data_IF_350723341087
#
_entry.id   IF_350723341087
#
_cell.length_a   1.000
_cell.length_b   1.000
_cell.length_c   1.000
_cell.angle_alpha   90.00
_cell.angle_beta   90.00
_cell.angle_gamma   90.00
#
_symmetry.space_group_name_H-M   'P 1'
#
loop_
_entity.id
_entity.type
_entity.pdbx_description
1 polymer ?
#
# COMPACT_ATOMS: atom_id res chain seq x y z
N UNK A 1 24.22 -0.33 2.63
CA UNK A 1 23.10 -0.35 2.47
C UNK A 1 21.95 -1.14 1.75
N UNK A 2 20.97 -1.57 2.15
CA UNK A 2 19.89 -2.38 1.38
C UNK A 2 18.66 -2.62 1.02
N UNK A 3 18.18 -1.90 0.02
CA UNK A 3 16.71 -1.80 -0.06
C UNK A 3 16.43 -2.71 -0.58
N UNK A 4 14.98 -3.30 -0.55
CA UNK A 4 14.43 -4.36 -0.85
C UNK A 4 12.85 -4.01 -1.51
N UNK A 5 13.22 -4.76 -2.54
CA UNK A 5 11.59 -5.28 -3.40
C UNK A 5 10.29 -6.08 -3.25
N UNK A 6 9.02 -5.09 -3.17
CA UNK A 6 7.65 -6.50 -3.04
C UNK A 6 6.87 -6.03 -4.66
N UNK A 7 7.08 -7.34 -5.16
CA UNK A 7 6.19 -6.99 -6.43
C UNK A 7 5.06 -8.06 -6.33
N UNK A 8 4.02 -7.43 -6.45
CA UNK A 8 2.71 -8.17 -6.60
C UNK A 8 1.91 -7.73 -8.14
N UNK A 9 1.02 -8.77 -8.32
CA UNK A 9 0.03 -8.34 -9.46
C UNK A 9 -0.75 -9.56 -8.99
N UNK A 10 -2.38 -8.95 -9.66
CA UNK A 10 -3.64 -9.43 -9.44
C UNK A 10 -4.53 -9.08 -10.72
N UNK A 11 -5.05 -9.69 -11.32
CA UNK A 11 -5.90 -9.14 -12.28
C UNK A 11 -7.58 -9.22 -11.94
N UNK A 12 -8.59 -8.32 -12.36
CA UNK A 12 -9.80 -8.40 -11.13
C UNK A 12 -10.66 -8.21 -12.81
N UNK A 13 -12.00 -8.93 -12.36
CA UNK A 13 -12.99 -8.61 -13.64
C UNK A 13 -13.72 -7.68 -13.21
N UNK A 14 -13.15 -5.83 -13.16
CA UNK A 14 -13.47 -4.68 -13.27
C UNK A 14 -13.33 -3.93 -14.12
N UNK A 15 -13.91 -2.75 -14.49
CA UNK A 15 -13.07 -1.98 -15.56
C UNK A 15 -12.27 -0.75 -14.56
N UNK A 16 -11.55 -0.52 -15.25
CA UNK A 16 -10.24 1.05 -15.01
C UNK A 16 -10.92 1.68 -13.65
N UNK A 17 -12.22 2.49 -14.47
CA UNK A 17 -12.45 3.21 -13.69
C UNK A 17 -13.03 2.69 -12.23
N UNK A 18 -13.67 1.67 -11.88
CA UNK A 18 -13.84 1.07 -10.81
C UNK A 18 -12.72 0.99 -10.03
N UNK A 19 -11.72 0.54 -10.89
CA UNK A 19 -10.05 0.13 -10.19
C UNK A 19 -9.75 1.12 -9.89
N UNK A 20 -9.78 2.42 -10.29
CA UNK A 20 -9.11 3.73 -10.15
C UNK A 20 -9.99 4.22 -8.52
N UNK A 21 -11.61 4.15 -8.74
CA UNK A 21 -12.29 5.21 -7.54
C UNK A 21 -11.81 4.36 -6.20
N UNK A 22 -11.70 3.06 -6.30
CA UNK A 22 -11.31 2.29 -5.08
C UNK A 22 -9.92 2.49 -4.55
N UNK A 23 -8.69 2.22 -5.55
CA UNK A 23 -7.80 2.51 -4.92
C UNK A 23 -7.40 3.66 -4.60
N UNK A 24 -7.99 4.54 -5.56
CA UNK A 24 -7.63 6.14 -5.02
C UNK A 24 -7.99 6.70 -3.84
N UNK A 25 -8.94 6.32 -3.30
CA UNK A 25 -9.78 6.58 -1.80
C UNK A 25 -8.92 6.22 -0.74
N UNK A 26 -8.64 6.65 -0.01
CA UNK A 26 -7.35 6.62 1.19
C UNK A 26 -8.54 5.84 2.41
N UNK A 27 -9.53 5.71 2.12
CA UNK A 27 -10.57 5.66 3.04
C UNK A 27 -10.68 3.94 2.69
N UNK A 28 -10.15 3.60 1.82
CA UNK A 28 -10.81 2.09 1.37
C UNK A 28 -9.19 1.37 1.41
N UNK A 29 -8.19 1.77 2.00
CA UNK A 29 -7.33 1.11 2.24
C UNK A 29 -7.64 0.16 3.62
N UNK A 30 -8.29 0.95 4.49
CA UNK A 30 -8.54 0.28 5.58
C UNK A 30 -9.13 -1.26 5.43
N UNK A 31 -10.19 -0.84 4.28
CA UNK A 31 -10.97 -2.43 3.81
C UNK A 31 -10.05 -3.33 3.38
N UNK A 32 -8.98 -3.53 2.84
CA UNK A 32 -7.71 -3.95 2.00
C UNK A 32 -6.30 -4.14 2.91
N UNK A 33 -6.82 -3.52 4.37
CA UNK A 33 -5.66 -3.67 5.01
C UNK A 33 -5.74 -4.65 6.21
N UNK A 34 -5.21 -5.83 6.99
CA UNK A 34 -5.75 -6.43 8.17
C UNK A 34 -6.28 -5.68 9.82
N UNK A 35 -7.11 -6.62 10.14
CA UNK A 35 -7.95 -5.30 11.18
C UNK A 35 -6.56 -5.22 11.89
N UNK A 36 -5.95 -6.21 12.64
CA UNK A 36 -5.17 -6.05 13.85
C UNK A 36 -3.87 -4.62 13.76
N UNK A 37 -3.93 -4.47 12.35
CA UNK A 37 -2.96 -2.93 12.33
C UNK A 37 -3.42 -1.71 12.39
N UNK A 38 -4.63 -1.52 12.75
CA UNK A 38 -5.68 -0.39 13.52
C UNK A 38 -5.09 0.64 12.30
N UNK A 39 -5.43 0.57 11.30
CA UNK A 39 -5.72 1.53 10.55
C UNK A 39 -6.39 2.54 10.90
N UNK A 40 -5.98 3.71 10.90
CA UNK A 40 -7.33 4.84 11.67
C UNK A 40 -6.24 5.91 11.06
N UNK A 41 -7.66 7.15 9.86
CA UNK A 41 -6.71 7.74 9.09
C UNK A 41 -7.16 9.10 10.43
N UNK A 42 -6.30 10.19 10.51
CA UNK A 42 -6.09 11.30 11.07
C UNK A 42 -6.58 12.28 10.32
N UNK A 43 -5.80 12.74 9.18
CA UNK A 43 -6.16 13.91 8.36
C UNK A 43 -5.83 13.51 7.07
N UNK A 44 -6.16 14.08 5.84
CA UNK A 44 -5.43 14.31 4.62
C UNK A 44 -6.30 13.56 3.69
N UNK A 45 -7.37 12.86 4.04
CA UNK A 45 -8.37 12.00 3.43
C UNK A 45 -9.66 12.15 2.68
N UNK A 46 -9.71 13.72 3.27
CA UNK A 46 -10.80 14.83 2.51
C UNK A 46 -11.32 15.23 1.51
N UNK A 47 -10.91 14.73 0.34
CA UNK A 47 -10.91 14.70 -1.48
C UNK A 47 -10.46 13.92 -1.73
N UNK A 48 -10.76 14.07 -3.33
CA UNK A 48 -9.99 13.59 -4.34
C UNK A 48 -8.27 12.98 -4.24
N UNK A 49 -7.74 12.34 -4.40
CA UNK A 49 -6.41 12.24 -4.81
C UNK A 49 -5.63 12.85 -5.66
N UNK A 50 -4.51 13.57 -5.44
CA UNK A 50 -3.97 14.46 -5.94
C UNK A 50 -2.11 14.28 -5.55
N UNK A 51 -1.32 14.83 -6.68
CA UNK A 51 0.41 14.76 -6.24
C UNK A 51 0.13 15.76 -5.57
N UNK A 52 1.14 15.85 -4.27
CA UNK A 52 1.42 16.60 -3.07
C UNK A 52 0.43 16.88 -1.77
N UNK A 53 -0.28 15.61 -1.94
CA UNK A 53 -1.63 15.22 -0.47
C UNK A 53 -0.52 14.73 0.36
N UNK A 54 -0.62 15.30 1.47
CA UNK A 54 -0.37 14.15 2.82
C UNK A 54 -1.75 14.18 3.60
N UNK A 55 -1.55 12.63 3.79
CA UNK A 55 -2.39 12.13 4.65
C UNK A 55 -1.47 11.13 5.42
N UNK A 56 -2.48 11.36 7.04
CA UNK A 56 -1.79 11.19 8.04
C UNK A 56 -2.49 9.92 8.89
N UNK A 57 -2.02 8.61 8.93
CA UNK A 57 -2.48 8.04 9.78
C UNK A 57 -1.89 7.22 10.89
N UNK A 58 -2.77 6.35 11.98
CA UNK A 58 -2.20 5.74 13.14
C UNK A 58 -2.11 4.36 12.40
N UNK A 59 -0.84 3.45 12.49
CA UNK A 59 -0.98 2.00 12.56
C UNK A 59 -0.17 1.39 13.20
N UNK A 60 -0.45 0.24 13.47
CA UNK A 60 0.00 -0.47 14.21
C UNK A 60 0.61 -2.13 13.68
N UNK A 61 1.63 -2.15 12.86
CA UNK A 61 2.42 -2.87 11.75
C UNK A 61 3.15 -3.81 12.47
N UNK A 62 3.91 -3.90 13.81
CA UNK A 62 4.54 -5.02 14.42
C UNK A 62 4.67 -4.72 15.24
N UNK A 63 4.65 -6.16 16.07
CA UNK A 63 4.73 -6.10 17.96
C UNK A 63 3.55 -5.24 18.23
N UNK A 64 2.64 -5.22 17.97
CA UNK A 64 1.23 -4.18 18.42
C UNK A 64 1.69 -2.63 18.95
N UNK A 65 2.90 -2.28 18.26
CA UNK A 65 3.12 -1.32 18.39
C UNK A 65 2.83 -0.05 17.21
N UNK A 66 1.92 1.09 18.33
CA UNK A 66 1.40 1.80 17.57
C UNK A 66 2.20 3.17 17.04
N UNK A 67 2.39 3.14 15.17
CA UNK A 67 3.13 4.16 14.81
C UNK A 67 2.19 4.92 14.27
N UNK A 68 2.84 6.31 14.24
CA UNK A 68 2.33 7.55 13.36
C UNK A 68 2.77 7.24 11.97
N UNK A 69 2.44 7.38 10.95
CA UNK A 69 2.41 7.17 9.44
C UNK A 69 2.07 8.21 8.81
N UNK A 70 3.28 9.59 7.88
CA UNK A 70 2.58 10.26 7.17
C UNK A 70 3.18 9.83 5.61
N UNK A 71 2.31 9.62 4.98
CA UNK A 71 2.54 10.02 3.47
C UNK A 71 2.21 10.86 3.23
N UNK A 72 2.78 10.86 1.74
CA UNK A 72 2.49 11.76 0.72
C UNK A 72 2.66 10.93 -0.51
N UNK A 73 1.38 11.22 -1.72
CA UNK A 73 1.06 10.80 -2.66
C UNK A 73 2.12 12.06 -3.50
N UNK A 74 3.00 11.10 -4.09
CA UNK A 74 4.17 12.16 -5.22
C UNK A 74 3.84 12.38 -6.46
N UNK A 75 2.99 11.32 -6.78
CA UNK A 75 2.70 11.19 -8.63
C UNK A 75 1.43 10.46 -8.53
N UNK A 76 0.86 11.15 -9.43
CA UNK A 76 -0.67 10.82 -9.52
C UNK A 76 -1.08 10.84 -11.20
N UNK A 77 -1.06 9.99 -11.72
CA UNK A 77 -2.01 9.84 -13.76
C UNK A 77 -3.38 9.08 -13.51
N UNK A 78 -3.95 9.97 -13.63
CA UNK A 78 -6.04 9.53 -13.34
C UNK A 78 -6.21 8.22 -14.12
N UNK A 79 -6.18 7.14 -13.53
CA UNK A 79 -6.95 5.86 -14.23
C UNK A 79 -5.46 4.89 -14.65
N UNK A 80 -4.40 5.47 -14.39
CA UNK A 80 -3.32 4.99 -14.50
C UNK A 80 -2.41 4.12 -13.38
N UNK A 81 -1.64 5.48 -13.01
CA UNK A 81 -0.79 4.75 -11.68
C UNK A 81 -0.84 6.37 -10.62
N UNK A 82 -0.43 5.94 -9.28
CA UNK A 82 -0.23 7.14 -8.43
C UNK A 82 1.16 6.20 -7.88
N UNK A 83 1.88 7.14 -6.77
CA UNK A 83 2.76 6.84 -5.68
C UNK A 83 2.92 7.26 -4.59
N UNK A 84 3.00 6.41 -3.33
CA UNK A 84 2.80 6.99 -2.19
C UNK A 84 4.50 6.52 -1.47
N UNK A 85 4.64 7.43 -0.80
CA UNK A 85 5.80 7.71 -0.03
C UNK A 85 5.61 8.24 1.14
N UNK A 86 6.39 6.88 2.45
CA UNK A 86 6.19 7.59 3.26
C UNK A 86 7.27 8.51 3.57
N UNK A 87 7.20 9.75 4.43
CA UNK A 87 7.26 11.03 5.30
C UNK A 87 7.85 10.76 6.14
N UNK A 88 7.38 10.38 7.41
CA UNK A 88 7.83 10.11 8.54
C UNK A 88 6.88 8.46 8.62
N UNK A 89 7.11 7.66 9.75
CA UNK A 89 6.86 6.64 9.95
C UNK A 89 7.77 5.25 10.54
N UNK A 90 7.45 3.90 10.34
CA UNK A 90 8.74 3.13 10.88
C UNK A 90 9.87 2.66 9.44
N UNK A 91 9.41 2.72 8.60
CA UNK A 91 10.94 2.86 7.45
C UNK A 91 11.49 3.94 7.19
N UNK A 92 12.78 3.36 6.97
CA UNK A 92 13.57 4.11 6.61
C UNK A 92 13.65 4.92 5.07
N UNK A 93 12.57 4.26 4.33
CA UNK A 93 12.48 4.33 3.08
C UNK A 93 11.11 3.66 2.62
N UNK A 94 10.28 4.33 2.11
CA UNK A 94 8.89 3.64 1.62
C UNK A 94 8.57 4.03 0.07
N UNK A 95 8.51 3.71 -0.93
CA UNK A 95 8.68 3.98 -2.39
C UNK A 95 7.53 3.30 -2.90
N UNK A 96 6.03 2.96 -2.67
CA UNK A 96 4.98 2.28 -3.50
C UNK A 96 4.70 2.46 -4.50
N UNK A 97 4.60 2.26 -5.77
CA UNK A 97 3.85 2.43 -7.12
C UNK A 97 2.77 1.74 -7.01
N UNK A 98 1.73 2.19 -7.59
CA UNK A 98 0.33 1.40 -7.48
C UNK A 98 -0.23 1.80 -9.54
N UNK A 99 0.27 0.56 -10.12
CA UNK A 99 -0.70 0.55 -11.46
C UNK A 99 -1.95 -0.02 -11.31
N UNK A 100 -2.25 0.74 -13.04
CA UNK A 100 -3.69 -0.28 -12.90
C UNK A 100 -3.65 -0.25 -14.94
N UNK A 101 -3.59 -1.24 -15.23
CA UNK A 101 -3.51 -1.68 -17.07
C UNK A 101 -4.97 -2.03 -17.37
N UNK A 102 -5.81 -1.62 -18.01
CA UNK A 102 -6.58 -2.21 -18.96
C UNK A 102 -6.35 -3.57 -19.80
N UNK A 103 -6.84 -4.75 -19.26
CA UNK A 103 -6.59 -6.14 -20.12
C UNK A 103 -8.22 -6.87 -20.68
N UNK A 104 -8.22 -7.75 -21.09
CA UNK A 104 -9.30 -8.33 -21.70
C UNK A 104 -9.87 -8.91 -20.78
N UNK A 105 -11.39 -8.80 -20.61
CA UNK A 105 -12.11 -9.21 -19.36
C UNK A 105 -12.39 -8.27 -17.95
N UNK A 106 -10.78 -7.31 -17.77
CA UNK A 106 -10.61 -6.52 -16.68
C UNK A 106 -9.78 -5.59 -16.63
N UNK A 107 -9.09 -5.66 -15.35
CA UNK A 107 -7.34 -4.62 -15.09
C UNK A 107 -7.27 -5.46 -14.47
N UNK A 108 -5.44 -5.21 -14.60
CA UNK A 108 -4.36 -6.15 -13.77
C UNK A 108 -3.69 -4.90 -13.23
N UNK A 109 -3.76 -5.09 -11.86
CA UNK A 109 -3.05 -4.12 -10.98
C UNK A 109 -1.92 -4.66 -10.48
N UNK A 110 -0.84 -3.94 -10.50
CA UNK A 110 0.47 -3.89 -9.85
C UNK A 110 0.70 -2.99 -9.03
N UNK A 111 1.24 -3.65 -7.70
CA UNK A 111 2.26 -3.12 -6.97
C UNK A 111 3.31 -3.55 -6.55
N UNK A 112 4.72 -2.04 -6.85
CA UNK A 112 6.03 -2.48 -6.58
C UNK A 112 6.08 -1.30 -5.57
N UNK A 113 6.47 -2.14 -4.61
CA UNK A 113 7.34 -1.64 -3.04
C UNK A 113 8.42 -1.92 -3.24
N UNK A 114 9.35 -0.41 -2.85
CA UNK A 114 10.58 -0.49 -2.47
C UNK A 114 10.48 0.21 -1.30
N UNK A 115 11.73 -0.80 -0.91
CA UNK A 115 11.43 -0.19 1.06
C UNK A 115 13.12 -0.61 1.90
N UNK A 116 13.41 0.45 2.67
CA UNK A 116 14.10 0.02 3.49
C UNK A 116 14.15 0.23 5.11
N UNK A 117 14.80 -1.14 6.07
CA UNK A 117 14.68 -1.37 7.49
C UNK A 117 15.45 0.44 7.51
N UNK A 118 15.23 1.17 8.93
CA UNK A 118 15.67 1.73 10.05
C UNK A 118 17.28 1.22 10.45
N UNK A 119 17.79 1.49 11.66
CA UNK A 119 19.20 0.58 12.49
C UNK A 119 19.95 -0.38 11.43
N UNK A 120 20.21 0.15 10.18
CA UNK A 120 21.49 -0.34 9.58
C UNK A 120 21.25 -1.89 9.19
N UNK A 121 22.55 -2.76 10.11
CA UNK A 121 22.55 -3.89 10.07
C UNK A 121 21.55 -4.70 11.18
N UNK A 122 21.17 -4.06 11.90
CA UNK A 122 20.06 -4.72 13.09
C UNK A 122 18.81 -4.91 12.25
N UNK A 123 18.32 -3.85 11.74
CA UNK A 123 17.30 -3.90 10.71
C UNK A 123 17.60 -4.88 9.47
N UNK A 124 18.50 -5.23 8.85
CA UNK A 124 18.63 -6.21 8.03
C UNK A 124 18.60 -7.77 8.58
N UNK A 125 19.38 -7.89 9.63
CA UNK A 125 19.19 -9.13 10.28
C UNK A 125 17.91 -9.41 10.63
N UNK A 126 16.89 -8.55 11.45
CA UNK A 126 15.49 -8.87 11.39
C UNK A 126 14.69 -8.88 9.89
N UNK A 127 15.16 -8.41 9.55
CA UNK A 127 14.17 -8.41 8.08
C UNK A 127 13.45 -10.20 7.93
N UNK A 128 14.10 -10.88 7.06
CA UNK A 128 13.46 -12.24 7.12
C UNK A 128 12.31 -12.86 7.97
N UNK A 129 13.00 -12.17 9.15
CA UNK A 129 11.86 -13.42 10.28
C UNK A 129 11.04 -12.68 10.62
N UNK A 130 10.80 -10.99 10.79
CA UNK A 130 9.90 -10.00 10.99
C UNK A 130 8.96 -8.73 9.79
N UNK A 131 9.77 -8.56 9.35
CA UNK A 131 9.43 -7.58 8.12
C UNK A 131 8.74 -8.27 7.00
N UNK A 132 9.36 -9.02 6.77
CA UNK A 132 9.69 -9.56 4.71
C UNK A 132 7.94 -10.43 5.27
N UNK A 133 7.81 -11.57 6.34
CA UNK A 133 6.52 -12.29 6.41
C UNK A 133 5.48 -11.21 6.74
N UNK A 134 6.21 -10.23 7.10
CA UNK A 134 4.37 -9.32 7.82
C UNK A 134 3.95 -8.92 6.57
N UNK A 135 4.86 -8.16 5.38
CA UNK A 135 4.66 -7.59 4.47
C UNK A 135 3.99 -8.15 3.60
N UNK A 136 4.54 -9.61 3.36
CA UNK A 136 3.67 -10.65 2.06
C UNK A 136 2.36 -11.15 3.01
N UNK A 137 2.24 -10.97 4.27
CA UNK A 137 0.81 -12.01 4.79
C UNK A 137 -0.23 -10.15 4.76
N UNK A 138 0.37 -8.91 4.46
CA UNK A 138 -0.38 -8.20 4.59
C UNK A 138 -0.88 -8.34 2.87
N UNK A 139 0.21 -7.95 1.96
CA UNK A 139 -0.20 -8.25 0.64
C UNK A 139 -0.93 -9.48 0.01
N UNK A 140 -1.13 -10.59 0.94
CA UNK A 140 -2.18 -11.97 0.84
C UNK A 140 -3.13 -11.50 0.94
N UNK A 141 -3.59 -10.97 2.64
CA UNK A 141 -4.69 -10.32 2.42
C UNK A 141 -5.58 -9.49 1.47
N UNK A 142 -4.76 -8.76 1.49
CA UNK A 142 -5.18 -7.70 0.42
C UNK A 142 -5.48 -7.83 -1.16
N UNK A 143 -4.50 -9.16 -1.20
CA UNK A 143 -5.09 -9.49 -2.47
C UNK A 143 -6.18 -10.85 -2.68
N UNK A 144 -6.71 -11.71 -1.17
CA UNK A 144 -7.90 -12.25 -1.06
C UNK A 144 -9.27 -11.45 -0.70
N UNK A 145 -8.72 -9.95 -0.06
CA UNK A 145 -9.81 -8.87 0.21
C UNK A 145 -10.35 -8.50 -1.10
N UNK A 146 -9.56 -7.94 -2.33
CA UNK A 146 -10.05 -7.63 -3.39
C UNK A 146 -10.79 -8.55 -4.09
N UNK A 147 -10.36 -9.81 -4.37
CA UNK A 147 -11.37 -11.11 -4.76
C UNK A 147 -12.53 -11.44 -3.84
N UNK A 148 -12.65 -10.89 -2.57
CA UNK A 148 -14.25 -10.80 -1.87
C UNK A 148 -14.76 -9.70 -2.65
N UNK A 149 -14.52 -8.86 -2.95
CA UNK A 149 -14.98 -7.38 -3.19
C UNK A 149 -15.41 -7.72 -4.46
N UNK A 150 -14.69 -7.97 -5.92
CA UNK A 150 -14.72 -7.66 -7.08
C UNK A 150 -14.93 -9.26 -8.04
N UNK A 151 -14.43 -10.23 -7.25
CA UNK A 151 -14.22 -11.78 -8.13
C UNK A 151 -12.82 -11.57 -8.28
N UNK A 152 -12.74 -13.15 -9.06
CA UNK A 152 -11.37 -13.21 -9.56
C UNK A 152 -12.19 -13.27 -11.00
N UNK A 153 -10.92 -13.20 -11.56
CA UNK A 153 -10.51 -13.70 -13.19
C UNK A 153 -10.07 -15.24 -12.98
#
# INVERSE_FOLDING_TARGET
>A
MKIYTLHAKQNLPISREQAWQFLSDPKNLKVITPDYMGFNIQAGADRTMYAGQIIEYIVTPILGIKNRWVTEITHVVDQEYFVDEQRFGPYALWHHKHFIKEIEGGVEMEDLLHYKLPFGYLGQLAHPFLVKPKLEEIFEYRKNKLVELFGSM
#
